data_IF_755368772081
#
_entry.id   IF_755368772081
#
_cell.length_a   1.000
_cell.length_b   1.000
_cell.length_c   1.000
_cell.angle_alpha   90.00
_cell.angle_beta   90.00
_cell.angle_gamma   90.00
#
_symmetry.space_group_name_H-M   'P 1'
#
loop_
_entity.id
_entity.type
_entity.pdbx_description
1 polymer ?
#
# COMPACT_ATOMS: atom_id res chain seq x y z
N UNK A 1 -17.68 -63.45 -40.88
CA UNK A 1 -17.41 -62.32 -41.93
C UNK A 1 -18.94 -61.82 -41.88
N UNK A 2 -18.98 -60.74 -41.20
CA UNK A 2 -17.78 -59.31 -41.54
C UNK A 2 -17.66 -58.60 -40.06
N UNK A 3 -16.37 -57.81 -39.98
CA UNK A 3 -15.65 -57.23 -39.04
C UNK A 3 -15.84 -55.86 -39.82
N UNK A 4 -15.89 -54.96 -38.76
CA UNK A 4 -15.33 -53.54 -39.51
C UNK A 4 -17.29 -52.97 -39.79
N UNK A 5 -17.72 -52.19 -38.68
CA UNK A 5 -18.39 -50.56 -38.93
C UNK A 5 -18.98 -50.17 -37.55
N UNK A 6 -18.66 -48.46 -37.19
CA UNK A 6 -18.56 -47.97 -36.33
C UNK A 6 -18.34 -47.84 -35.35
N UNK A 7 -17.05 -47.57 -35.19
CA UNK A 7 -17.01 -46.86 -33.81
C UNK A 7 -17.23 -45.67 -34.58
N UNK A 8 -17.47 -45.08 -33.75
CA UNK A 8 -17.90 -43.51 -33.98
C UNK A 8 -18.79 -42.96 -33.09
N UNK A 9 -18.72 -43.41 -31.98
CA UNK A 9 -19.81 -43.02 -30.68
C UNK A 9 -18.98 -42.63 -29.34
N UNK A 10 -17.52 -42.69 -29.45
CA UNK A 10 -16.75 -42.54 -28.23
C UNK A 10 -15.88 -41.56 -27.92
N UNK A 11 -15.81 -40.61 -29.17
CA UNK A 11 -14.95 -39.63 -29.49
C UNK A 11 -15.92 -38.46 -29.86
N UNK A 12 -16.77 -37.70 -28.43
CA UNK A 12 -17.32 -36.21 -28.28
C UNK A 12 -17.85 -35.95 -27.37
N UNK A 13 -17.03 -36.53 -26.72
CA UNK A 13 -17.30 -35.97 -24.94
C UNK A 13 -16.46 -35.08 -24.18
N UNK A 14 -15.39 -34.79 -25.57
CA UNK A 14 -14.59 -33.48 -25.04
C UNK A 14 -15.32 -32.05 -25.30
N UNK A 15 -16.29 -32.34 -25.16
CA UNK A 15 -17.05 -30.66 -24.84
C UNK A 15 -16.14 -30.29 -23.55
N UNK A 16 -16.16 -28.75 -25.02
CA UNK A 16 -15.07 -27.74 -24.45
C UNK A 16 -15.18 -27.49 -23.09
N UNK A 17 -14.40 -27.71 -21.85
CA UNK A 17 -14.29 -26.57 -21.09
C UNK A 17 -14.20 -24.85 -21.64
N UNK A 18 -15.13 -24.25 -21.55
CA UNK A 18 -15.70 -22.99 -21.68
C UNK A 18 -14.20 -22.81 -20.49
N UNK A 19 -13.20 -22.43 -21.05
CA UNK A 19 -12.61 -21.47 -19.83
C UNK A 19 -13.08 -20.41 -20.37
N UNK A 20 -13.95 -19.50 -19.18
CA UNK A 20 -14.40 -18.61 -18.93
C UNK A 20 -13.39 -17.29 -19.60
N UNK A 21 -13.36 -16.88 -20.28
CA UNK A 21 -12.42 -15.56 -20.07
C UNK A 21 -12.82 -15.00 -18.69
N UNK A 22 -11.65 -15.14 -17.22
CA UNK A 22 -11.61 -14.72 -16.26
C UNK A 22 -11.43 -13.51 -16.01
N UNK A 23 -11.60 -12.72 -16.85
CA UNK A 23 -11.33 -11.07 -17.07
C UNK A 23 -11.14 -10.61 -15.93
N UNK A 24 -10.74 -10.09 -15.26
CA UNK A 24 -10.58 -8.82 -14.28
C UNK A 24 -11.59 -7.82 -14.62
N UNK A 25 -12.77 -7.41 -14.12
CA UNK A 25 -14.20 -6.72 -14.91
C UNK A 25 -13.82 -5.53 -14.21
N UNK A 26 -14.02 -4.44 -14.94
CA UNK A 26 -13.72 -3.27 -14.57
C UNK A 26 -14.45 -2.57 -13.03
N UNK A 27 -14.27 -1.89 -12.30
CA UNK A 27 -15.24 -1.66 -10.92
C UNK A 27 -16.57 -0.77 -11.34
N UNK A 28 -17.52 -1.07 -11.05
CA UNK A 28 -18.84 0.05 -11.27
C UNK A 28 -18.79 0.81 -10.29
N UNK A 29 -18.02 0.67 -9.32
CA UNK A 29 -17.95 1.92 -8.23
C UNK A 29 -16.56 2.27 -7.77
N UNK A 30 -16.39 4.03 -7.56
CA UNK A 30 -15.47 4.55 -7.13
C UNK A 30 -15.09 5.42 -5.99
N UNK A 31 -16.75 5.35 -5.24
CA UNK A 31 -16.68 6.20 -4.06
C UNK A 31 -18.03 6.42 -3.56
N UNK A 32 -18.39 7.48 -2.89
CA UNK A 32 -19.31 7.78 -2.43
C UNK A 32 -19.13 9.46 -2.18
N UNK A 33 -20.80 9.56 -3.03
CA UNK A 33 -21.02 11.00 -3.23
C UNK A 33 -22.15 11.10 -1.96
N UNK A 34 -21.65 12.06 -1.29
CA UNK A 34 -22.93 12.05 -0.43
C UNK A 34 -23.16 13.90 -0.30
N UNK A 35 -24.43 14.07 -0.65
CA UNK A 35 -24.83 15.68 -0.67
C UNK A 35 -25.09 15.85 0.59
N UNK A 36 -24.50 17.30 1.02
CA UNK A 36 -25.05 17.53 2.65
C UNK A 36 -25.18 19.15 2.14
N UNK A 37 -25.89 19.65 3.43
CA UNK A 37 -26.66 21.33 2.88
C UNK A 37 -25.62 22.75 2.27
N UNK A 38 -24.46 22.25 2.77
CA UNK A 38 -23.10 23.22 2.56
C UNK A 38 -22.27 22.62 1.02
N UNK A 39 -22.51 21.36 0.44
CA UNK A 39 -21.63 20.62 -0.35
C UNK A 39 -21.74 19.49 -0.89
N UNK A 40 -21.04 18.76 -1.37
CA UNK A 40 -20.73 17.37 -1.61
C UNK A 40 -19.71 17.13 -1.43
N UNK A 41 -19.77 16.11 -0.34
CA UNK A 41 -18.77 15.32 0.48
C UNK A 41 -17.94 13.92 -0.79
N UNK A 42 -17.29 14.05 -1.41
CA UNK A 42 -16.81 13.20 -2.28
C UNK A 42 -15.91 11.68 -1.36
N UNK A 43 -16.25 10.51 -0.72
CA UNK A 43 -15.13 9.95 -0.47
C UNK A 43 -14.77 8.67 -1.59
N UNK A 44 -13.32 8.83 -2.07
CA UNK A 44 -13.30 7.75 -3.36
C UNK A 44 -12.61 6.61 -2.35
N UNK A 45 -13.03 6.03 -3.24
CA UNK A 45 -12.53 3.84 -2.78
C UNK A 45 -11.20 4.60 -2.76
N UNK A 46 -10.26 4.60 -3.32
CA UNK A 46 -8.94 4.61 -3.52
C UNK A 46 -8.29 5.11 -2.09
N UNK A 47 -9.24 6.58 -1.58
CA UNK A 47 -8.82 6.78 -0.05
C UNK A 47 -9.23 6.05 0.90
N UNK A 48 -10.16 5.35 0.76
CA UNK A 48 -10.32 3.90 1.67
C UNK A 48 -9.54 2.68 1.67
N UNK A 49 -8.78 2.66 0.47
CA UNK A 49 -7.95 2.06 0.10
C UNK A 49 -6.72 1.59 1.21
N UNK A 50 -5.95 3.26 0.55
CA UNK A 50 -5.16 4.03 1.77
C UNK A 50 -4.85 3.99 2.92
N UNK A 51 -6.41 4.73 3.59
CA UNK A 51 -6.56 4.07 4.90
C UNK A 51 -6.18 3.21 5.93
N UNK A 52 -7.11 2.01 5.00
CA UNK A 52 -6.74 0.22 5.57
C UNK A 52 -5.49 0.01 5.11
N UNK A 53 -4.72 0.29 4.09
CA UNK A 53 -3.18 0.37 4.25
C UNK A 53 -2.45 0.56 5.16
N UNK A 54 -2.86 2.04 5.64
CA UNK A 54 -2.18 2.56 7.03
C UNK A 54 -2.20 2.11 7.90
N UNK A 55 -3.74 1.21 8.33
CA UNK A 55 -4.04 1.17 9.52
C UNK A 55 -3.40 -0.58 9.84
N UNK A 56 -3.62 -1.35 8.43
CA UNK A 56 -2.37 -2.49 8.55
C UNK A 56 -1.79 -2.48 8.90
N UNK A 57 -1.00 -1.20 8.15
CA UNK A 57 1.02 -1.32 8.59
C UNK A 57 0.97 -0.70 10.05
N UNK A 58 0.23 0.13 10.48
CA UNK A 58 0.34 0.32 12.02
C UNK A 58 0.38 -0.50 12.87
N UNK A 59 -1.30 -1.47 12.89
CA UNK A 59 -1.25 -2.88 13.50
C UNK A 59 -0.35 -3.78 13.47
N UNK A 60 0.27 -4.36 12.09
CA UNK A 60 1.70 -5.27 11.81
C UNK A 60 3.11 -4.25 12.57
N UNK A 61 3.22 -3.29 12.14
CA UNK A 61 4.23 -2.20 13.14
C UNK A 61 3.85 -2.99 14.84
N UNK A 62 3.41 -2.15 14.80
CA UNK A 62 2.40 -2.56 16.48
C UNK A 62 2.91 -3.74 17.02
N UNK A 63 2.26 -5.01 16.42
CA UNK A 63 2.86 -6.36 16.89
C UNK A 63 3.94 -6.60 17.19
N UNK A 64 4.55 -6.02 16.17
CA UNK A 64 6.44 -6.41 15.75
C UNK A 64 6.81 -5.79 16.96
N UNK A 65 6.64 -4.44 17.27
CA UNK A 65 7.03 -3.61 17.69
C UNK A 65 6.85 -3.81 19.55
N UNK A 66 5.66 -4.75 19.78
CA UNK A 66 5.66 -5.62 21.43
C UNK A 66 6.86 -6.30 21.16
N UNK A 67 6.69 -6.82 20.41
CA UNK A 67 7.51 -8.25 20.11
C UNK A 67 8.91 -7.99 20.86
N UNK A 68 9.40 -6.94 20.10
CA UNK A 68 10.71 -6.28 20.32
C UNK A 68 11.03 -5.35 21.86
N UNK A 69 10.26 -5.83 22.88
CA UNK A 69 9.97 -5.41 24.18
C UNK A 69 10.45 -3.73 24.32
N UNK A 70 9.53 -3.07 23.19
CA UNK A 70 9.25 -1.21 23.35
C UNK A 70 8.58 -1.01 24.35
N UNK A 71 8.19 -0.23 24.68
CA UNK A 71 7.04 0.35 25.43
C UNK A 71 5.70 0.34 25.26
N UNK A 72 4.73 0.01 25.97
CA UNK A 72 3.45 0.33 25.27
C UNK A 72 2.93 1.26 25.17
N UNK A 73 1.95 1.30 24.02
CA UNK A 73 2.04 3.00 23.78
C UNK A 73 2.77 3.80 22.16
N UNK A 74 4.50 4.29 23.03
CA UNK A 74 5.07 4.21 22.16
C UNK A 74 5.07 4.87 20.89
N UNK A 75 4.67 3.23 20.10
CA UNK A 75 3.85 3.81 18.36
C UNK A 75 3.15 4.77 18.08
N UNK A 76 2.08 4.66 19.26
CA UNK A 76 0.94 6.20 19.25
C UNK A 76 1.47 7.03 18.82
N UNK A 77 2.45 7.23 19.93
CA UNK A 77 3.57 8.38 21.02
C UNK A 77 4.26 8.95 19.55
N UNK A 78 4.50 8.13 19.01
CA UNK A 78 5.22 7.86 17.61
C UNK A 78 4.48 8.76 16.17
N UNK A 79 3.29 8.16 16.04
CA UNK A 79 2.46 8.52 14.72
C UNK A 79 1.78 9.49 15.04
N UNK A 80 1.50 10.36 16.68
CA UNK A 80 1.10 11.39 16.37
C UNK A 80 1.63 12.70 16.32
N UNK A 81 3.29 12.23 15.67
CA UNK A 81 4.46 13.20 15.38
C UNK A 81 4.30 12.84 13.67
N UNK A 82 4.42 11.40 13.50
CA UNK A 82 5.25 11.32 11.75
C UNK A 82 3.92 11.67 11.29
N UNK A 83 2.76 11.31 11.07
CA UNK A 83 1.27 11.65 10.42
C UNK A 83 0.88 13.01 9.98
N UNK A 84 1.25 13.84 11.52
CA UNK A 84 1.00 15.21 11.03
C UNK A 84 1.99 15.64 9.73
N UNK A 85 3.26 15.53 10.29
CA UNK A 85 4.45 16.30 9.76
C UNK A 85 4.32 15.55 8.30
N UNK A 86 4.05 14.57 7.82
CA UNK A 86 3.90 13.57 6.35
C UNK A 86 2.65 14.25 5.78
N UNK A 87 1.57 14.66 6.22
CA UNK A 87 0.47 15.77 5.64
C UNK A 87 1.00 17.17 5.43
N UNK A 88 1.88 17.46 6.26
CA UNK A 88 2.28 19.06 5.88
C UNK A 88 3.60 18.73 5.08
N UNK A 89 4.68 18.20 5.19
CA UNK A 89 5.78 17.53 4.05
C UNK A 89 4.98 16.93 2.65
N UNK A 90 4.02 16.63 2.59
CA UNK A 90 3.19 16.29 1.13
C UNK A 90 2.83 17.65 0.74
N UNK A 91 2.41 18.02 1.49
CA UNK A 91 1.66 19.39 1.03
C UNK A 91 2.36 20.63 0.77
N UNK A 92 3.89 20.92 1.17
CA UNK A 92 4.90 21.68 0.99
C UNK A 92 5.72 21.20 -0.34
N UNK A 93 5.48 19.91 -0.09
CA UNK A 93 6.71 19.34 -1.37
C UNK A 93 5.48 19.89 -2.84
N UNK A 94 4.54 19.58 -2.82
CA UNK A 94 3.25 20.07 -4.07
C UNK A 94 3.45 21.21 -4.44
N UNK A 95 3.02 22.46 -4.14
CA UNK A 95 3.79 23.74 -3.35
C UNK A 95 4.60 23.90 -4.32
N UNK A 96 6.29 23.54 -3.27
CA UNK A 96 7.16 23.19 -4.27
C UNK A 96 7.16 23.21 -5.53
N UNK A 97 6.72 21.90 -6.25
CA UNK A 97 6.50 21.06 -6.98
C UNK A 97 6.10 21.73 -8.37
N UNK A 98 4.80 22.25 -8.11
CA UNK A 98 3.65 23.38 -8.84
C UNK A 98 3.76 24.54 -8.83
N UNK A 99 4.46 25.41 -8.49
CA UNK A 99 4.05 27.00 -7.71
C UNK A 99 3.36 27.35 -8.44
N UNK A 100 3.46 27.91 -9.81
CA UNK A 100 2.36 28.57 -10.45
C UNK A 100 0.99 29.11 -9.90
N UNK A 101 0.66 27.89 -9.41
CA UNK A 101 -0.94 28.11 -9.33
C UNK A 101 -1.40 28.79 -7.04
N UNK A 102 0.09 28.69 -6.94
CA UNK A 102 0.07 29.58 -5.23
C UNK A 102 0.95 30.77 -5.49
N UNK A 103 1.54 31.28 -6.57
CA UNK A 103 2.82 32.58 -6.70
C UNK A 103 2.42 32.57 -7.88
N UNK A 104 2.19 32.74 -8.91
CA UNK A 104 1.43 32.41 -10.29
C UNK A 104 2.14 32.71 -11.52
N UNK A 105 2.11 32.76 -12.58
CA UNK A 105 3.62 32.42 -13.29
C UNK A 105 4.66 33.02 -13.59
N UNK A 106 5.92 32.52 -13.71
CA UNK A 106 6.88 33.45 -13.01
C UNK A 106 7.28 33.99 -11.78
N UNK A 107 6.41 33.55 -10.60
CA UNK A 107 6.53 34.20 -9.15
C UNK A 107 6.13 36.13 -9.63
N UNK A 108 5.47 36.13 -10.42
CA UNK A 108 4.50 37.73 -10.49
C UNK A 108 3.56 38.03 -9.28
N UNK A 109 3.44 36.66 -8.18
CA UNK A 109 2.64 37.06 -7.30
C UNK A 109 0.89 37.04 -7.92
N UNK A 110 0.66 36.25 -8.88
CA UNK A 110 -0.99 36.46 -8.89
C UNK A 110 -1.56 35.19 -9.04
N UNK A 111 -0.75 34.46 -8.55
CA UNK A 111 -1.11 33.42 -7.87
C UNK A 111 -2.30 33.15 -6.42
N UNK A 112 -2.62 32.38 -5.86
CA UNK A 112 -3.80 32.63 -4.95
C UNK A 112 -2.99 31.46 -3.42
N UNK A 113 -2.24 32.25 -2.96
CA UNK A 113 -1.65 31.41 -1.47
C UNK A 113 -2.94 30.84 -0.53
N UNK A 114 -3.97 31.15 -0.87
CA UNK A 114 -4.95 30.88 0.23
C UNK A 114 -5.54 29.13 -0.51
N UNK A 115 -4.90 28.21 -1.30
CA UNK A 115 -5.08 27.34 -1.67
C UNK A 115 -3.79 26.24 -1.36
N UNK A 116 -2.88 26.67 -0.59
CA UNK A 116 -1.43 26.19 0.42
C UNK A 116 -2.13 25.30 1.50
N UNK A 117 -2.83 25.83 2.45
CA UNK A 117 -3.44 24.60 3.43
C UNK A 117 -4.66 23.86 3.15
N UNK A 118 -5.32 24.06 2.16
CA UNK A 118 -6.34 23.35 1.21
C UNK A 118 -5.85 21.71 0.79
N UNK A 119 -5.76 21.25 1.59
CA UNK A 119 -5.49 19.65 1.89
C UNK A 119 -6.28 19.04 0.70
N UNK A 120 -7.56 19.29 1.20
CA UNK A 120 -8.85 18.45 0.50
C UNK A 120 -9.15 19.06 -0.93
N UNK A 121 -8.66 19.56 -1.39
CA UNK A 121 -8.25 19.88 -3.06
C UNK A 121 -7.31 18.76 -3.71
N UNK A 122 -6.32 18.31 -2.45
CA UNK A 122 -5.58 16.94 -3.00
C UNK A 122 -4.73 17.49 -3.12
N UNK A 123 -3.38 17.28 -3.98
CA UNK A 123 -2.29 18.01 -3.96
C UNK A 123 -0.85 17.92 -2.75
N UNK A 124 -0.99 16.27 -2.54
CA UNK A 124 -0.08 16.00 -1.15
C UNK A 124 1.17 15.13 -2.27
N UNK A 125 2.53 15.31 -2.45
CA UNK A 125 3.66 14.93 -2.61
C UNK A 125 4.16 13.60 -1.53
N UNK A 126 4.49 12.60 -2.63
CA UNK A 126 4.90 11.69 -1.66
C UNK A 126 5.83 11.49 -1.11
N UNK A 127 7.21 12.45 -1.99
CA UNK A 127 8.66 12.52 -1.38
C UNK A 127 8.58 13.73 -0.19
N UNK A 128 7.95 14.96 -0.38
CA UNK A 128 7.60 15.23 1.11
C UNK A 128 7.33 14.52 2.30
N UNK A 129 6.08 14.15 1.74
CA UNK A 129 5.39 13.29 2.88
C UNK A 129 6.34 12.04 3.75
N UNK A 130 7.29 11.82 2.85
CA UNK A 130 8.26 10.68 3.03
C UNK A 130 9.23 11.25 4.15
N UNK A 131 10.01 12.09 3.70
CA UNK A 131 11.16 13.19 4.17
C UNK A 131 10.64 14.05 5.41
N UNK A 132 9.34 14.31 5.76
CA UNK A 132 8.75 15.23 6.83
C UNK A 132 8.66 14.26 7.64
N UNK A 133 7.63 13.42 7.29
CA UNK A 133 7.48 11.98 7.71
C UNK A 133 7.98 11.29 8.81
N UNK A 134 9.65 10.97 8.04
CA UNK A 134 10.81 10.47 8.81
C UNK A 134 11.35 11.50 10.14
N UNK A 135 11.13 12.55 9.69
CA UNK A 135 11.57 13.76 10.83
C UNK A 135 10.82 13.51 12.25
N UNK A 136 9.45 13.93 11.87
CA UNK A 136 8.30 13.65 12.61
C UNK A 136 8.59 11.81 13.18
N UNK A 137 8.87 11.16 12.76
CA UNK A 137 9.22 10.02 13.38
C UNK A 137 10.02 9.90 14.22
N UNK A 138 11.13 10.47 13.87
CA UNK A 138 12.83 10.60 14.47
C UNK A 138 12.20 11.81 16.08
N UNK A 139 11.51 12.84 15.58
CA UNK A 139 11.04 13.64 16.97
C UNK A 139 10.45 12.77 17.60
N UNK A 140 9.27 11.69 17.53
CA UNK A 140 8.55 10.56 18.15
C UNK A 140 9.29 9.97 19.11
N UNK A 141 10.45 9.25 18.50
CA UNK A 141 10.86 8.23 18.90
C UNK A 141 12.62 8.76 19.62
N UNK A 142 12.28 10.34 19.78
CA UNK A 142 13.38 10.74 21.09
C UNK A 142 12.62 11.00 21.84
N UNK A 143 11.04 11.44 21.76
CA UNK A 143 10.22 12.07 23.07
C UNK A 143 9.96 10.53 24.22
N UNK A 144 9.24 9.32 23.09
CA UNK A 144 9.65 8.41 23.66
C UNK A 144 10.63 7.46 23.82
N UNK A 145 11.75 8.06 24.04
CA UNK A 145 13.26 7.19 24.79
C UNK A 145 13.66 6.19 23.68
N UNK A 146 13.00 6.17 22.34
CA UNK A 146 13.20 4.56 21.26
C UNK A 146 13.96 4.86 20.53
N UNK A 147 14.93 3.97 19.65
CA UNK A 147 15.94 3.83 18.48
C UNK A 147 15.13 3.74 17.41
N UNK A 148 14.90 5.16 16.69
CA UNK A 148 14.55 5.24 14.93
C UNK A 148 14.66 4.12 14.58
N UNK A 149 16.00 3.46 14.14
CA UNK A 149 16.23 2.43 13.76
C UNK A 149 15.66 0.73 13.71
N UNK A 150 15.39 1.05 15.42
CA UNK A 150 14.56 -0.30 15.81
C UNK A 150 13.25 -0.03 15.03
N UNK A 151 12.51 0.88 15.23
CA UNK A 151 11.07 1.54 14.88
C UNK A 151 11.30 1.29 13.44
N UNK A 152 11.87 1.29 12.20
CA UNK A 152 12.24 1.44 11.59
C UNK A 152 12.19 -0.24 10.71
N UNK A 153 12.78 -0.84 11.26
CA UNK A 153 12.90 -2.08 11.12
C UNK A 153 11.54 -3.42 11.39
N UNK A 154 11.06 -2.49 12.63
CA UNK A 154 9.30 -3.28 13.42
C UNK A 154 8.49 -2.60 11.67
N UNK A 155 8.50 -1.45 11.28
CA UNK A 155 7.72 -0.53 10.22
C UNK A 155 7.86 -1.51 8.54
N UNK A 156 9.10 -1.73 8.64
CA UNK A 156 9.11 -2.37 7.16
C UNK A 156 8.08 -3.51 6.63
N UNK A 157 8.00 -4.33 7.22
CA UNK A 157 6.82 -5.15 6.43
C UNK A 157 5.69 -4.75 6.39
N UNK A 158 5.10 -3.73 7.60
CA UNK A 158 4.46 -3.10 7.31
C UNK A 158 3.82 -1.86 6.03
N UNK A 159 5.22 -1.22 5.62
CA UNK A 159 5.09 -0.08 4.82
C UNK A 159 4.79 -1.24 3.35
N UNK A 160 5.16 -3.06 2.95
CA UNK A 160 4.62 -3.71 2.05
C UNK A 160 3.19 -3.51 1.95
N UNK A 161 2.59 -3.80 3.39
CA UNK A 161 1.62 -4.23 3.29
C UNK A 161 0.14 -3.03 3.22
N UNK A 162 0.61 -1.63 3.62
CA UNK A 162 -0.04 -0.59 3.12
C UNK A 162 0.16 -0.30 1.73
N UNK A 163 1.36 -0.50 1.55
CA UNK A 163 1.40 -0.62 -0.55
C UNK A 163 0.60 -1.85 -1.13
N UNK A 164 0.17 -3.20 -0.35
CA UNK A 164 -0.54 -3.96 -1.03
C UNK A 164 -1.74 -3.78 -1.32
N UNK A 165 -2.38 -3.16 -0.18
CA UNK A 165 -3.63 -2.92 0.41
C UNK A 165 -3.81 -1.46 -0.90
N UNK A 166 -2.98 -0.31 -0.49
CA UNK A 166 -3.01 1.00 -1.11
C UNK A 166 -3.66 0.66 -3.36
N UNK A 167 -2.51 -0.83 -3.34
CA UNK A 167 -2.39 -0.66 -4.53
C UNK A 167 -4.79 -1.04 -5.80
N UNK A 168 -5.13 -1.74 -4.86
CA UNK A 168 -6.54 -1.77 -4.96
C UNK A 168 -7.55 -0.58 -5.07
N UNK A 169 -6.67 0.35 -4.52
CA UNK A 169 -7.10 1.87 -5.01
C UNK A 169 -6.58 2.63 -6.36
N UNK A 170 -5.98 1.76 -7.51
CA UNK A 170 -5.58 1.71 -8.72
C UNK A 170 -6.84 1.02 -9.15
N UNK A 171 -7.49 0.00 -8.75
CA UNK A 171 -8.17 -0.92 -9.60
C UNK A 171 -9.54 0.20 -9.53
N UNK A 172 -9.68 0.73 -8.52
CA UNK A 172 -10.83 1.52 -8.17
C UNK A 172 -10.87 2.80 -9.08
N UNK A 173 -9.94 3.24 -9.58
CA UNK A 173 -9.63 4.60 -9.86
C UNK A 173 -9.28 3.77 -11.46
N UNK A 174 -8.97 2.99 -12.11
CA UNK A 174 -9.18 2.63 -13.18
C UNK A 174 -7.87 3.11 -13.44
N UNK A 175 -6.33 3.31 -13.01
CA UNK A 175 -4.88 4.16 -13.69
C UNK A 175 -4.16 2.67 -13.20
N UNK A 176 -2.90 3.40 -13.87
CA UNK A 176 -1.58 2.67 -13.59
C UNK A 176 -1.53 0.98 -14.21
N UNK A 177 -2.54 0.71 -15.29
CA UNK A 177 -2.41 -0.73 -15.52
C UNK A 177 -1.33 -0.69 -16.26
N UNK A 178 -1.19 -1.78 -16.84
CA UNK A 178 0.09 -2.43 -18.24
C UNK A 178 -0.64 -2.55 -19.37
N UNK A 179 0.52 -2.97 -20.05
CA UNK A 179 -0.13 -3.29 -21.52
C UNK A 179 -0.88 -4.22 -21.34
N UNK A 180 -1.78 -4.15 -23.27
CA UNK A 180 -2.68 -4.71 -23.72
C UNK A 180 -2.27 -6.48 -23.23
N UNK A 181 -2.95 -7.10 -23.28
CA UNK A 181 -2.85 -8.68 -22.57
C UNK A 181 -3.62 -9.67 -23.34
N UNK A 182 -3.57 -10.70 -23.48
CA UNK A 182 -4.98 -11.84 -23.83
C UNK A 182 -4.67 -12.87 -23.02
N UNK A 183 -3.98 -12.86 -22.10
CA UNK A 183 -4.11 -13.48 -20.58
C UNK A 183 -5.80 -13.67 -20.37
N UNK A 184 -6.04 -15.11 -19.49
CA UNK A 184 -6.96 -15.25 -19.16
C UNK A 184 -7.52 -14.33 -17.83
N UNK A 185 -6.52 -13.57 -17.06
CA UNK A 185 -6.87 -12.86 -16.18
C UNK A 185 -6.54 -11.37 -16.19
N UNK A 186 -6.71 -10.95 -17.39
CA UNK A 186 -6.37 -9.63 -18.19
C UNK A 186 -7.41 -8.66 -17.39
N UNK A 187 -6.91 -7.60 -17.16
CA UNK A 187 -8.01 -6.34 -16.56
C UNK A 187 -9.01 -5.49 -17.34
N UNK A 188 -10.33 -5.71 -17.23
CA UNK A 188 -10.97 -4.61 -18.57
C UNK A 188 -11.02 -3.44 -17.88
N UNK A 189 -10.80 -2.34 -18.52
CA UNK A 189 -10.63 -0.96 -18.29
C UNK A 189 -12.33 -0.02 -19.12
N UNK A 190 -13.29 0.54 -18.12
CA UNK A 190 -13.85 1.42 -18.99
C UNK A 190 -13.83 1.95 -20.04
N UNK A 191 -14.18 1.98 -21.01
CA UNK A 191 -14.06 2.64 -22.38
C UNK A 191 -14.44 3.94 -22.39
N UNK A 192 -15.31 4.23 -20.96
CA UNK A 192 -15.60 5.65 -21.08
C UNK A 192 -14.78 6.24 -19.70
N UNK A 193 -13.96 5.75 -19.24
CA UNK A 193 -13.44 6.26 -18.42
C UNK A 193 -12.00 6.97 -18.71
N UNK A 194 -11.90 8.07 -18.17
CA UNK A 194 -10.69 9.39 -18.49
C UNK A 194 -9.67 8.51 -18.57
N UNK A 195 -9.45 7.61 -18.07
CA UNK A 195 -8.03 6.97 -18.15
C UNK A 195 -7.74 5.54 -19.09
N UNK A 196 -8.90 5.56 -19.73
CA UNK A 196 -8.52 4.61 -20.91
C UNK A 196 -7.69 5.17 -21.75
N UNK A 197 -7.00 4.47 -22.12
CA UNK A 197 -5.88 5.00 -23.36
C UNK A 197 -6.19 5.23 -24.58
N UNK A 198 -6.09 5.83 -25.47
CA UNK A 198 -6.52 6.96 -26.53
C UNK A 198 -5.93 5.50 -28.13
N UNK A 199 -6.59 4.94 -28.95
CA UNK A 199 -6.44 4.05 -29.75
C UNK A 199 -6.29 2.83 -29.55
N UNK A 200 -6.84 2.31 -28.54
CA UNK A 200 -7.36 0.89 -28.33
C UNK A 200 -8.39 0.43 -28.30
N UNK A 201 -9.00 -0.59 -28.82
CA UNK A 201 -10.26 -1.41 -28.62
C UNK A 201 -10.83 -1.20 -27.52
N UNK A 202 -12.42 -1.10 -27.60
CA UNK A 202 -13.11 -1.03 -26.16
C UNK A 202 -13.48 -2.15 -25.23
N UNK A 203 -12.64 -3.63 -26.13
CA UNK A 203 -13.08 -4.88 -25.15
C UNK A 203 -11.36 -4.68 -25.25
N UNK A 204 -10.34 -3.94 -25.15
CA UNK A 204 -9.05 -4.58 -25.02
C UNK A 204 -8.43 -4.56 -23.38
N UNK A 205 -8.06 -6.10 -23.28
CA UNK A 205 -7.73 -6.00 -21.59
C UNK A 205 -6.39 -5.49 -21.52
N UNK A 206 -6.06 -5.30 -20.30
CA UNK A 206 -4.72 -4.63 -20.20
C UNK A 206 -4.30 -5.66 -18.69
N UNK A 207 -2.71 -5.92 -18.48
CA UNK A 207 -2.13 -6.20 -17.90
C UNK A 207 -2.56 -5.71 -16.41
N UNK A 208 -2.90 -6.26 -15.06
CA UNK A 208 -3.69 -5.90 -14.01
C UNK A 208 -2.58 -5.78 -12.84
N UNK A 209 -1.62 -4.47 -13.33
CA UNK A 209 -0.31 -4.65 -12.40
C UNK A 209 -0.86 -4.09 -11.37
N UNK A 210 -1.80 -3.74 -10.50
CA UNK A 210 -2.58 -3.24 -9.17
C UNK A 210 -2.51 -4.87 -8.75
N UNK A 211 -2.80 -5.78 -9.00
CA UNK A 211 -2.77 -7.15 -8.52
C UNK A 211 -1.12 -7.55 -8.40
N UNK A 212 -0.67 -7.60 -9.45
CA UNK A 212 0.91 -7.69 -9.46
C UNK A 212 1.44 -7.40 -8.50
N UNK A 213 1.53 -5.94 -8.05
CA UNK A 213 1.84 -4.96 -7.39
C UNK A 213 1.38 -5.80 -6.07
N UNK A 214 0.21 -5.63 -5.71
CA UNK A 214 -0.73 -6.24 -4.51
C UNK A 214 0.02 -7.65 -4.27
N UNK A 215 0.11 -8.62 -5.11
CA UNK A 215 1.05 -9.46 -4.54
C UNK A 215 2.25 -10.01 -4.61
N UNK A 216 2.79 -9.03 -5.30
CA UNK A 216 4.60 -9.22 -4.92
C UNK A 216 4.89 -8.26 -3.26
N UNK A 217 4.20 -7.54 -3.41
CA UNK A 217 4.07 -6.62 -1.99
C UNK A 217 4.04 -8.08 -1.11
N UNK A 218 2.48 -8.65 -0.80
CA UNK A 218 2.30 -9.50 0.19
C UNK A 218 3.63 -10.80 0.08
N UNK A 219 3.48 -11.21 -0.77
CA UNK A 219 5.05 -12.28 -0.85
C UNK A 219 6.04 -11.54 -0.03
N UNK A 220 6.58 -9.91 -0.65
CA UNK A 220 7.83 -9.24 0.48
C UNK A 220 6.94 -9.39 1.84
N UNK A 221 6.04 -9.56 2.18
CA UNK A 221 5.13 -9.13 3.64
C UNK A 221 5.89 -10.63 4.32
N UNK A 222 5.72 -11.47 3.63
CA UNK A 222 6.15 -13.27 4.27
C UNK A 222 7.00 -13.14 4.17
N UNK A 223 8.06 -12.93 3.24
CA UNK A 223 9.62 -13.39 3.19
C UNK A 223 10.16 -12.14 4.39
N UNK A 224 10.44 -10.98 4.46
CA UNK A 224 10.48 -9.94 5.26
C UNK A 224 10.12 -10.83 6.59
N UNK A 225 9.07 -11.14 7.13
CA UNK A 225 8.72 -11.77 8.15
C UNK A 225 9.10 -13.08 8.63
N UNK A 226 9.48 -13.77 7.43
CA UNK A 226 10.36 -15.35 7.74
C UNK A 226 11.65 -14.88 7.47
N UNK A 227 12.17 -14.23 7.18
CA UNK A 227 13.63 -13.73 7.43
C UNK A 227 13.81 -13.10 8.39
N UNK A 228 13.09 -12.20 9.06
CA UNK A 228 13.45 -11.86 10.78
C UNK A 228 12.87 -12.45 11.74
N UNK A 229 12.30 -13.73 11.45
CA UNK A 229 12.41 -14.84 12.51
C UNK A 229 13.20 -15.19 12.88
N UNK A 230 13.99 -15.92 11.57
CA UNK A 230 15.05 -16.48 11.88
C UNK A 230 16.50 -15.99 11.79
N UNK A 231 16.31 -14.66 11.72
CA UNK A 231 17.98 -14.22 11.38
C UNK A 231 17.98 -13.03 12.82
N UNK A 232 16.73 -12.29 12.97
CA UNK A 232 16.61 -11.27 14.17
C UNK A 232 16.79 -10.07 13.77
N UNK A 233 16.53 -9.87 12.31
CA UNK A 233 17.51 -8.48 12.22
C UNK A 233 17.19 -7.20 12.72
N UNK A 234 18.12 -6.79 12.89
CA UNK A 234 17.96 -5.30 13.53
C UNK A 234 18.96 -4.50 13.10
N UNK A 235 19.11 -2.86 13.51
CA UNK A 235 20.13 -1.65 12.87
C UNK A 235 19.62 -1.55 11.42
N UNK A 236 18.72 -1.45 11.00
CA UNK A 236 18.02 -0.92 10.15
C UNK A 236 18.44 -2.13 8.83
N UNK A 237 19.10 -3.41 9.25
CA UNK A 237 19.17 -4.67 8.48
C UNK A 237 18.12 -4.83 7.71
N UNK A 238 16.46 -5.03 8.64
CA UNK A 238 15.17 -5.21 7.55
C UNK A 238 15.04 -3.92 6.36
N UNK A 239 15.07 -2.68 7.31
CA UNK A 239 14.65 -1.62 5.86
C UNK A 239 15.64 -1.67 4.78
N UNK A 240 16.57 -2.02 4.72
CA UNK A 240 17.69 -2.37 3.94
C UNK A 240 17.32 -2.97 3.12
N UNK A 241 17.02 -4.62 3.44
CA UNK A 241 16.43 -5.88 2.86
C UNK A 241 14.96 -5.56 2.31
N UNK A 242 14.38 -4.75 3.01
CA UNK A 242 12.85 -3.84 2.36
C UNK A 242 12.95 -3.45 0.74
N UNK A 243 14.21 -2.68 1.45
CA UNK A 243 14.14 -1.50 -0.23
C UNK A 243 14.99 -1.96 -0.79
N UNK A 244 16.21 -3.71 -1.09
CA UNK A 244 16.08 -4.33 -2.06
C UNK A 244 15.43 -5.48 -2.37
N UNK A 245 14.26 -5.58 -1.63
CA UNK A 245 13.08 -6.49 -2.07
C UNK A 245 12.26 -5.38 -3.16
N UNK A 246 11.89 -4.22 -2.70
CA UNK A 246 11.06 -3.45 -3.33
C UNK A 246 11.21 -3.08 -4.84
N UNK A 247 12.94 -2.61 -4.61
CA UNK A 247 13.73 -2.21 -6.37
C UNK A 247 13.78 -3.14 -7.01
N UNK A 248 13.78 -4.72 -7.13
CA UNK A 248 13.68 -5.70 -7.69
C UNK A 248 12.09 -5.99 -8.04
N UNK A 249 11.10 -5.69 -7.41
CA UNK A 249 9.70 -5.26 -7.95
C UNK A 249 9.53 -4.26 -8.91
N UNK A 250 10.23 -3.18 -8.77
CA UNK A 250 10.24 -1.76 -9.36
C UNK A 250 10.68 -2.16 -10.60
N UNK A 251 11.58 -2.77 -10.65
CA UNK A 251 12.37 -2.70 -12.27
C UNK A 251 11.44 -3.80 -13.56
N UNK A 252 10.76 -5.27 -13.04
CA UNK A 252 9.91 -5.49 -13.92
C UNK A 252 8.40 -5.15 -13.96
N UNK A 253 7.61 -4.58 -12.95
CA UNK A 253 6.46 -4.15 -13.20
C UNK A 253 6.40 -2.78 -13.78
N UNK A 254 7.91 -1.72 -13.81
CA UNK A 254 7.97 -0.54 -14.59
C UNK A 254 7.58 -0.81 -15.93
N UNK A 255 8.35 -2.29 -16.02
CA UNK A 255 8.58 -2.59 -17.47
C UNK A 255 7.43 -2.99 -17.86
N UNK A 256 6.09 -3.27 -17.42
CA UNK A 256 4.87 -3.76 -17.71
C UNK A 256 3.65 -2.64 -18.37
N UNK A 257 4.25 -1.46 -17.07
CA UNK A 257 2.96 0.27 -17.26
C UNK A 257 3.52 0.64 -18.77
N UNK A 258 2.10 1.43 -19.39
CA UNK A 258 2.42 1.62 -20.15
C UNK A 258 1.89 3.45 -20.74
N UNK A 259 1.92 3.93 -18.90
CA UNK A 259 1.67 5.23 -19.05
C UNK A 259 2.46 5.86 -19.06
N UNK A 260 2.69 7.21 -19.08
CA UNK A 260 4.01 8.33 -19.83
C UNK A 260 4.51 8.33 -18.56
N UNK A 261 5.90 7.91 -18.50
CA UNK A 261 6.44 8.59 -17.41
C UNK A 261 7.62 8.69 -17.99
N UNK A 262 8.38 9.81 -17.26
CA UNK A 262 10.02 10.47 -17.67
C UNK A 262 11.13 9.44 -18.07
N UNK A 263 11.60 9.54 -19.24
CA UNK A 263 12.53 8.57 -19.70
C UNK A 263 14.05 9.03 -19.87
N UNK A 264 14.86 8.82 -19.61
CA UNK A 264 16.40 8.61 -19.65
C UNK A 264 17.38 7.84 -20.17
N UNK A 265 17.83 8.39 -21.16
CA UNK A 265 19.29 7.55 -22.04
C UNK A 265 20.33 7.28 -20.83
N UNK A 266 20.77 5.74 -20.44
CA UNK A 266 22.37 5.83 -20.06
C UNK A 266 22.52 5.08 -20.72
N UNK A 267 23.73 4.52 -20.82
CA UNK A 267 25.08 3.44 -21.53
C UNK A 267 24.10 3.01 -22.69
N UNK A 268 23.42 3.70 -23.88
CA UNK A 268 22.24 3.32 -24.88
C UNK A 268 21.69 3.27 -24.66
N UNK A 269 20.96 3.08 -23.34
CA UNK A 269 19.57 2.33 -23.25
C UNK A 269 18.69 2.87 -22.68
N UNK A 270 17.46 3.61 -23.52
CA UNK A 270 16.44 4.32 -23.11
C UNK A 270 15.80 3.69 -22.18
N UNK A 271 15.11 3.87 -20.97
CA UNK A 271 14.10 3.23 -20.28
C UNK A 271 13.46 4.52 -18.84
N UNK A 272 12.53 4.00 -18.53
CA UNK A 272 11.91 5.28 -17.27
C UNK A 272 12.90 4.86 -16.14
N UNK A 273 13.08 6.59 -15.86
CA UNK A 273 13.88 7.10 -14.92
C UNK A 273 13.31 6.25 -13.61
N UNK A 274 12.28 6.27 -13.13
CA UNK A 274 11.96 4.79 -12.29
C UNK A 274 12.65 3.86 -11.80
N UNK A 275 13.06 2.94 -13.11
CA UNK A 275 14.04 1.79 -13.18
C UNK A 275 15.43 2.32 -12.87
N UNK A 276 15.72 3.50 -13.29
CA UNK A 276 17.55 3.71 -13.00
C UNK A 276 17.76 4.00 -11.60
N UNK A 277 16.31 4.80 -10.80
CA UNK A 277 16.54 5.28 -9.80
C UNK A 277 16.64 3.63 -9.08
N UNK A 278 15.40 2.61 -9.00
CA UNK A 278 15.39 1.46 -8.88
C UNK A 278 16.76 0.48 -8.54
N UNK A 279 17.50 0.71 -9.80
CA UNK A 279 19.29 -0.21 -9.85
C UNK A 279 19.80 0.59 -8.89
N UNK A 280 19.99 2.11 -8.75
CA UNK A 280 20.97 3.06 -8.01
C UNK A 280 20.39 2.25 -6.64
N UNK A 281 19.55 2.46 -6.18
CA UNK A 281 19.07 2.38 -4.90
C UNK A 281 19.41 0.77 -4.69
N UNK A 282 18.65 -0.28 -5.71
CA UNK A 282 18.95 -1.53 -4.86
C UNK A 282 20.77 -1.76 -4.80
N UNK A 283 21.72 -1.22 -5.53
CA UNK A 283 22.99 -1.52 -5.40
C UNK A 283 23.15 -0.72 -4.12
N UNK A 284 23.03 0.55 -3.62
CA UNK A 284 23.02 1.08 -2.44
C UNK A 284 22.74 0.41 -0.92
N UNK A 285 21.31 -0.12 -1.26
CA UNK A 285 20.34 -0.63 -0.20
C UNK A 285 21.41 -2.09 0.03
N UNK A 286 22.02 -3.00 -0.95
CA UNK A 286 22.60 -4.32 -1.39
C UNK A 286 24.03 -4.08 -0.31
N UNK A 287 24.96 -2.81 -0.66
CA UNK A 287 26.18 -2.54 -0.19
C UNK A 287 26.02 -2.30 1.43
N UNK A 288 25.32 -1.11 1.77
CA UNK A 288 24.66 -1.28 3.11
C UNK A 288 23.92 -2.55 4.12
N UNK A 289 23.24 -3.12 3.38
CA UNK A 289 23.04 -4.50 3.86
C UNK A 289 23.81 -5.40 4.44
N UNK A 290 24.60 -4.92 3.28
CA UNK A 290 26.09 -6.25 3.36
C UNK A 290 26.97 -6.00 4.54
N UNK A 291 27.59 -4.74 4.20
CA UNK A 291 28.21 -3.91 5.63
C UNK A 291 27.77 -4.22 6.77
N UNK A 292 26.50 -3.88 7.26
CA UNK A 292 25.53 -4.32 8.56
C UNK A 292 25.42 -5.16 9.00
N UNK A 293 25.31 -6.39 7.61
CA UNK A 293 25.47 -7.63 8.06
C UNK A 293 27.37 -8.20 8.71
N UNK A 294 28.38 -7.41 7.76
CA UNK A 294 29.66 -7.91 8.31
C UNK A 294 29.77 -7.65 9.88
N UNK A 295 29.64 -6.25 10.27
CA UNK A 295 29.56 -5.19 11.47
C UNK A 295 29.06 -5.82 12.06
N UNK A 296 27.72 -6.30 12.11
CA UNK A 296 26.48 -6.42 13.09
C UNK A 296 27.00 -8.35 13.43
N UNK A 297 27.58 -8.28 13.10
CA UNK A 297 27.72 -10.37 13.60
C UNK A 297 28.02 -10.13 15.04
N UNK A 298 28.87 -9.55 15.71
CA UNK A 298 29.19 -9.67 16.82
C UNK A 298 28.33 -9.15 17.95
N UNK A 299 27.18 -8.42 17.60
CA UNK A 299 26.86 -7.37 18.87
C UNK A 299 25.09 -7.89 18.18
N UNK A 300 24.55 -8.33 17.45
CA UNK A 300 23.36 -8.60 16.76
C UNK A 300 21.99 -9.29 18.31
N UNK A 301 22.86 -10.10 19.36
CA UNK A 301 21.75 -10.29 20.01
C UNK A 301 21.54 -9.46 21.36
N UNK A 302 22.32 -8.73 21.69
CA UNK A 302 22.00 -7.81 22.85
C UNK A 302 21.48 -6.01 23.00
N UNK A 303 20.77 -5.97 21.61
CA UNK A 303 20.70 -4.36 21.50
C UNK A 303 19.64 -3.94 21.87
N UNK A 304 18.84 -3.02 23.09
CA UNK A 304 17.55 -2.60 23.21
C UNK A 304 17.26 -1.68 22.36
N UNK A 305 15.48 -1.69 22.26
CA UNK A 305 14.94 -0.90 21.37
C UNK A 305 15.12 0.01 21.70
N UNK A 306 15.41 0.81 23.19
CA UNK A 306 15.51 2.18 23.79
C UNK A 306 16.65 2.84 23.76
N UNK A 307 16.62 4.07 23.64
CA UNK A 307 17.68 4.80 23.38
C UNK A 307 18.97 4.64 24.74
N UNK A 308 20.17 4.73 24.62
CA UNK A 308 21.19 4.72 26.15
C UNK A 308 20.92 6.06 26.93
N UNK A 309 20.64 5.17 28.37
CA UNK A 309 20.10 6.10 29.39
C UNK A 309 18.56 5.84 29.89
N UNK A 310 17.71 5.29 28.66
CA UNK A 310 15.86 5.17 29.24
C UNK A 310 16.10 3.45 29.16
N UNK A 311 16.92 2.91 29.78
CA UNK A 311 16.32 1.47 30.46
C UNK A 311 16.04 1.40 31.33
N UNK A 312 15.16 0.96 31.67
CA UNK A 312 14.68 0.52 33.02
C UNK A 312 15.61 0.09 34.12
N UNK A 313 15.63 1.35 35.01
CA UNK A 313 16.55 0.51 36.24
C UNK A 313 16.10 -0.93 36.87
N UNK A 314 17.18 -1.48 36.19
CA UNK A 314 17.42 -2.98 37.12
C UNK A 314 17.04 -2.79 38.44
N UNK A 315 16.39 -2.05 39.17
CA UNK A 315 16.62 -2.77 40.53
C UNK A 315 17.37 -4.12 41.14
N UNK A 316 18.76 -3.84 41.38
CA UNK A 316 19.44 -4.84 42.11
C UNK A 316 18.54 -5.27 42.88
N UNK A 317 18.67 -6.60 43.10
CA UNK A 317 17.96 -6.95 44.45
C UNK A 317 18.92 -6.34 45.65
N UNK A 318 18.33 -5.62 46.46
CA UNK A 318 19.28 -4.67 47.88
C UNK A 318 19.38 -5.63 48.20
N UNK A 319 21.04 -5.80 48.46
CA UNK A 319 21.81 -7.00 49.84
C UNK A 319 21.01 -6.55 50.92
N UNK A 320 20.26 -8.27 50.60
CA UNK A 320 19.79 -8.49 52.05
C UNK A 320 20.29 -7.87 53.23
N UNK A 321 20.21 -7.37 53.84
CA UNK A 321 21.01 -6.54 55.83
C UNK A 321 20.91 -7.87 56.19
N UNK A 322 21.88 -8.07 56.96
CA UNK A 322 22.68 -8.34 57.55
C UNK A 322 21.89 -9.15 58.65
N UNK A 323 21.07 -10.39 58.69
CA UNK A 323 20.95 -10.73 59.75
C UNK A 323 22.23 -12.07 60.26
N UNK A 324 22.76 -11.49 61.03
CA UNK A 324 24.01 -12.08 61.47
C UNK A 324 22.83 -12.31 63.04
N UNK A 325 22.45 -13.66 63.78
CA UNK A 325 23.34 -14.02 64.98
C UNK A 325 23.16 -15.36 64.92
N UNK A 326 23.62 -16.65 64.84
CA UNK A 326 23.59 -17.93 65.26
C UNK A 326 23.24 -18.61 66.88
N UNK A 327 22.29 -19.31 66.49
CA UNK A 327 21.95 -19.73 68.08
C UNK A 327 22.13 -21.13 67.65
N UNK A 328 22.80 -21.56 68.96
CA UNK A 328 23.56 -23.07 69.38
C UNK A 328 22.57 -23.92 69.46
N UNK A 329 22.10 -25.22 69.09
CA UNK A 329 21.60 -25.91 69.24
C UNK A 329 22.30 -27.03 70.37
N UNK A 330 20.91 -27.72 71.22
CA UNK A 330 21.31 -28.11 72.48
C UNK A 330 20.02 -29.14 72.30
N UNK A 331 20.57 -30.53 72.67
CA UNK A 331 19.43 -31.87 72.12
C UNK A 331 18.80 -32.28 73.30
N UNK A 332 17.78 -32.78 73.23
CA UNK A 332 16.89 -34.09 73.95
C UNK A 332 15.96 -34.53 73.13
N UNK A 333 16.51 -35.92 72.66
CA UNK A 333 15.58 -36.73 73.21
C UNK A 333 13.86 -37.28 72.96
N UNK A 334 13.58 -38.61 72.09
CA UNK A 334 12.85 -39.69 72.20
C UNK A 334 11.54 -40.27 72.06
N UNK A 335 11.40 -41.09 71.25
CA UNK A 335 10.63 -41.95 70.52
C UNK A 335 9.18 -41.82 70.19
N UNK A 336 8.77 -42.38 69.23
CA UNK A 336 8.19 -43.71 68.80
C UNK A 336 7.67 -43.80 67.44
N UNK A 337 8.04 -44.84 66.77
CA UNK A 337 7.88 -45.61 65.97
C UNK A 337 6.27 -45.56 64.91
N UNK A 338 6.09 -46.69 64.25
CA UNK A 338 5.20 -47.04 63.80
C UNK A 338 4.58 -46.30 62.12
N UNK A 339 4.17 -46.89 61.19
CA UNK A 339 4.25 -47.85 60.33
C UNK A 339 3.24 -47.90 58.94
N UNK A 340 3.93 -47.84 57.89
CA UNK A 340 2.70 -47.74 56.68
C UNK A 340 2.32 -49.51 56.53
N UNK A 341 0.68 -49.38 56.26
CA UNK A 341 1.18 -50.20 54.56
C UNK A 341 -0.32 -49.40 53.76
N UNK A 342 -0.02 -49.06 52.81
CA UNK A 342 -0.50 -49.83 50.99
C UNK A 342 -1.55 -50.75 50.76
N UNK A 343 -2.21 -50.74 49.45
CA UNK A 343 -2.74 -50.12 49.10
C UNK A 343 -4.16 -50.77 48.14
N UNK A 344 -4.60 -50.71 46.73
CA UNK A 344 -5.13 -50.87 46.12
C UNK A 344 -6.76 -50.10 46.19
N UNK A 345 -7.82 -49.66 44.74
CA UNK A 345 -8.10 -50.64 43.44
C UNK A 345 -8.43 -49.87 42.55
N UNK A 346 -8.36 -49.76 41.58
CA UNK A 346 -9.26 -49.48 40.49
C UNK A 346 -11.00 -49.63 40.19
N UNK A 347 -11.28 -48.60 39.28
CA UNK A 347 -12.34 -48.64 38.05
C UNK A 347 -12.70 -47.27 37.76
N UNK A 348 -12.86 -47.16 36.14
CA UNK A 348 -13.17 -46.49 35.36
C UNK A 348 -14.63 -47.34 34.56
N UNK A 349 -15.64 -46.65 33.51
CA UNK A 349 -15.89 -45.17 33.50
C UNK A 349 -17.43 -45.10 33.66
N UNK A 350 -18.16 -43.85 33.12
CA UNK A 350 -19.88 -43.49 32.54
C UNK A 350 -20.02 -42.06 32.86
N UNK A 351 -20.82 -41.34 32.10
CA UNK A 351 -21.91 -41.60 30.43
C UNK A 351 -22.27 -40.16 30.95
N UNK A 352 -22.65 -39.99 29.47
CA UNK A 352 -23.05 -38.25 28.97
C UNK A 352 -24.74 -38.44 29.45
N UNK A 353 -24.70 -36.81 29.45
CA UNK A 353 -26.25 -36.34 29.12
C UNK A 353 -26.25 -34.81 28.75
N UNK A 354 -26.80 -34.61 27.38
CA UNK A 354 -27.34 -33.19 26.96
C UNK A 354 -28.91 -32.69 27.60
N UNK A 355 -29.40 -31.08 27.65
CA UNK A 355 -29.96 -31.42 26.52
C UNK A 355 -30.57 -29.90 25.90
N UNK A 356 -30.81 -30.24 24.38
CA UNK A 356 -32.27 -29.13 23.45
C UNK A 356 -32.17 -27.87 23.25
N UNK A 357 -32.46 -28.29 21.90
CA UNK A 357 -32.89 -27.00 21.58
C UNK A 357 -34.59 -26.79 21.48
N UNK A 358 -35.28 -25.83 21.07
CA UNK A 358 -36.37 -25.51 20.67
C UNK A 358 -36.60 -24.23 19.87
N UNK A 359 -36.79 -24.53 18.10
CA UNK A 359 -37.71 -23.93 17.58
C UNK A 359 -38.75 -23.61 17.79
N UNK A 360 -39.68 -23.00 17.50
CA UNK A 360 -40.95 -22.68 17.11
C UNK A 360 -41.71 -21.71 15.84
N UNK A 361 -42.58 -21.99 14.91
CA UNK A 361 -42.46 -21.91 13.27
C UNK A 361 -43.69 -20.76 13.37
N UNK A 362 -43.04 -19.66 12.19
CA UNK A 362 -44.14 -19.42 11.06
C UNK A 362 -45.61 -19.04 11.39
N UNK A 363 -45.84 -18.11 10.57
CA UNK A 363 -46.82 -17.56 9.86
C UNK A 363 -47.90 -16.59 9.84
N UNK A 364 -48.52 -15.45 9.63
CA UNK A 364 -49.80 -15.30 8.67
C UNK A 364 -49.51 -13.60 7.93
N UNK A 365 -49.19 -13.37 6.74
CA UNK A 365 -50.62 -13.55 6.14
C UNK A 365 -51.60 -12.32 6.34
N UNK A 366 -52.10 -11.77 5.54
CA UNK A 366 -51.49 -10.81 4.28
C UNK A 366 -52.05 -9.03 3.72
N UNK A 367 -51.90 -8.80 3.02
CA UNK A 367 -52.63 -7.61 2.20
C UNK A 367 -53.22 -6.11 2.52
N UNK A 368 -53.47 -5.71 1.23
CA UNK A 368 -54.15 -4.25 0.75
C UNK A 368 -52.50 -3.46 0.66
N UNK A 369 -52.96 -2.45 -0.19
CA UNK A 369 -53.04 -2.42 -1.85
C UNK A 369 -52.57 -1.32 -2.33
N UNK A 370 -52.18 -1.19 -3.78
CA UNK A 370 -51.97 -0.49 -5.04
C UNK A 370 -52.83 1.07 -4.80
N UNK A 371 -51.59 1.69 -5.13
CA UNK A 371 -52.43 2.73 -6.27
C UNK A 371 -51.26 3.08 -7.41
N UNK A 372 -51.31 2.97 -8.84
CA UNK A 372 -50.59 3.40 -9.59
C UNK A 372 -50.79 4.72 -10.51
N UNK A 373 -49.59 5.06 -11.02
CA UNK A 373 -49.68 5.39 -12.46
C UNK A 373 -49.51 7.54 -12.68
N UNK A 374 -48.25 7.27 -13.45
CA UNK A 374 -47.84 8.27 -14.18
C UNK A 374 -48.11 9.82 -13.98
N UNK A 375 -47.01 10.80 -14.70
CA UNK A 375 -47.16 11.40 -15.55
C UNK A 375 -45.76 11.88 -16.36
N UNK A 376 -45.60 12.24 -17.31
CA UNK A 376 -44.24 13.11 -18.11
C UNK A 376 -44.21 14.54 -17.80
N UNK A 377 -43.17 15.19 -17.64
CA UNK A 377 -43.09 16.83 -18.42
C UNK A 377 -41.98 17.90 -17.80
N UNK A 378 -40.90 17.48 -18.63
CA UNK A 378 -39.82 19.02 -18.43
C UNK A 378 -39.43 20.20 -18.00
N UNK A 379 -38.88 20.24 -17.61
CA UNK A 379 -37.68 21.44 -17.80
C UNK A 379 -36.35 21.77 -17.24
N UNK A 380 -35.20 21.62 -17.92
CA UNK A 380 -34.83 23.14 -19.03
C UNK A 380 -34.72 24.28 -18.29
N UNK A 381 -33.90 24.83 -17.47
CA UNK A 381 -32.49 25.88 -17.93
C UNK A 381 -31.77 26.00 -16.98
N UNK A 382 -30.61 26.73 -16.82
CA UNK A 382 -29.77 26.73 -17.62
C UNK A 382 -28.31 27.22 -17.26
N UNK A 383 -26.79 27.06 -17.91
CA UNK A 383 -26.58 28.34 -18.90
C UNK A 383 -25.04 27.88 -18.76
N UNK A 384 -24.26 27.80 -20.01
CA UNK A 384 -23.99 28.28 -21.24
C UNK A 384 -22.66 28.35 -22.21
N UNK A 385 -23.22 27.63 -23.58
CA UNK A 385 -21.91 27.69 -24.14
C UNK A 385 -22.29 28.93 -24.94
N UNK A 386 -21.34 29.85 -25.26
CA UNK A 386 -21.60 30.96 -26.37
C UNK A 386 -20.33 30.64 -27.26
N UNK A 387 -20.74 30.69 -28.78
CA UNK A 387 -20.26 30.22 -29.84
C UNK A 387 -19.96 31.87 -30.49
N UNK A 388 -18.86 31.18 -31.40
CA UNK A 388 -18.44 32.23 -32.04
C UNK A 388 -19.29 32.61 -33.34
N UNK A 389 -19.24 33.53 -33.96
CA UNK A 389 -19.72 34.04 -35.59
C UNK A 389 -19.38 35.70 -35.92
N UNK A 390 -18.73 35.72 -37.25
CA UNK A 390 -18.39 36.82 -37.56
C UNK A 390 -19.38 37.86 -38.46
N UNK A 391 -19.06 38.67 -39.12
CA UNK A 391 -19.42 39.40 -39.97
C UNK A 391 -18.10 40.15 -40.13
N UNK A 392 -18.21 40.38 -41.75
CA UNK A 392 -16.89 41.03 -42.67
C UNK A 392 -17.48 42.44 -43.22
N UNK A 393 -17.42 43.42 -44.18
CA UNK A 393 -16.43 42.80 -45.26
C UNK A 393 -15.53 44.18 -45.67
N UNK A 394 -14.52 43.84 -46.63
CA UNK A 394 -14.12 44.53 -48.05
C UNK A 394 -12.80 45.43 -47.80
N UNK A 395 -11.49 45.39 -48.80
CA UNK A 395 -10.97 45.84 -49.47
C UNK A 395 -10.24 45.10 -50.24
N UNK A 396 -9.85 45.12 -51.60
CA UNK A 396 -8.93 44.51 -52.63
C UNK A 396 -7.83 45.47 -52.73
N UNK A 397 -6.55 45.00 -53.12
CA UNK A 397 -5.79 45.57 -54.04
C UNK A 397 -4.20 44.90 -54.14
N UNK A 398 -4.04 44.37 -55.66
CA UNK A 398 -3.29 43.74 -56.77
C UNK A 398 -2.06 43.97 -56.64
N UNK A 399 -0.94 42.91 -57.23
CA UNK A 399 0.24 42.40 -58.00
C UNK A 399 1.42 42.78 -57.16
N UNK A 400 2.56 42.29 -57.23
CA UNK A 400 3.13 42.11 -58.51
C UNK A 400 4.22 40.96 -58.06
N UNK A 401 5.17 40.66 -59.62
CA UNK A 401 6.14 39.26 -59.80
C UNK A 401 7.63 40.56 -59.70
N UNK A 402 8.85 39.10 -58.99
CA UNK A 402 9.99 39.42 -59.76
C UNK A 402 10.71 38.26 -58.52
N UNK A 403 10.89 37.04 -59.21
CA UNK A 403 12.06 36.84 -60.45
C UNK A 403 13.20 36.41 -59.72
N UNK A 404 13.98 35.09 -60.55
CA UNK A 404 15.46 34.70 -60.54
C UNK A 404 15.66 33.81 -59.38
N UNK A 405 16.12 32.69 -59.68
CA UNK A 405 16.95 31.52 -58.98
C UNK A 405 18.39 31.01 -59.05
N UNK A 406 19.06 31.09 -58.51
CA UNK A 406 20.37 29.84 -58.83
C UNK A 406 20.53 29.14 -57.43
N UNK A 407 20.69 27.77 -57.23
CA UNK A 407 21.19 26.99 -57.52
C UNK A 407 22.61 26.83 -56.90
N UNK A 408 23.17 25.58 -56.24
CA UNK A 408 24.69 25.51 -55.84
C UNK A 408 24.82 25.84 -54.64
N UNK A 409 25.07 25.02 -53.71
CA UNK A 409 25.86 23.71 -53.25
C UNK A 409 26.69 23.20 -52.14
N UNK A 410 26.28 21.70 -51.18
CA UNK A 410 27.20 21.20 -50.61
C UNK A 410 27.83 21.86 -49.51
N UNK A 411 28.55 20.72 -48.88
CA UNK A 411 29.75 20.73 -47.50
C UNK A 411 29.92 21.98 -46.02
N UNK A 412 29.39 20.92 -45.24
CA UNK A 412 30.48 20.61 -43.93
C UNK A 412 31.31 21.78 -43.50
N UNK A 413 31.19 20.99 -41.86
CA UNK A 413 31.68 21.63 -40.84
C UNK A 413 32.24 23.09 -40.33
N UNK A 414 31.45 23.42 -39.22
CA UNK A 414 32.02 23.64 -38.00
C UNK A 414 30.88 24.00 -36.47
#
# INVERSE_FOLDING_TARGET
>A
MSILALGGHLASTAQAMSVLPASIPSPTWSGFEIPLPWGQLSIRAYALCILLGIIAALWLTNVRWKRRGAPAGSLWDIAIWAIPFGIIGGRLYHVFSSPEAYFGPGFNGTGDLSLIPQIWRGGLGIWGAMVLGIVGAWIGCRRAGVKLTALIDAAAPGLLLAQALGRWGNYFNQELFGGPTTLPWGLQVDPSSGNFPTGYAADTLFHPTFLYESLWNLVGVALLLLIDRRFKLRRGRLLWLYAIYYTLGRVWIEALRIDTAEQITFFGITTRLNVWTSILVFVISLLVFLALSVIGRNKANQESVLLSGHEPELNEPEPTEHVEQPVEAEPVDDVERIAEPDPVTQAEPAESTEPDSVQLDEALAEQVGVHNADTASQNATAESARDNLADNPSEVHTSTESEAGKQVGSKEQS
#
